data_IF_306671175427
#
_entry.id   IF_306671175427
#
_cell.length_a   1.000
_cell.length_b   1.000
_cell.length_c   1.000
_cell.angle_alpha   90.00
_cell.angle_beta   90.00
_cell.angle_gamma   90.00
#
_symmetry.space_group_name_H-M   'P 1'
#
loop_
_entity.id
_entity.type
_entity.pdbx_description
1 polymer ?
#
# COMPACT_ATOMS: atom_id res chain seq x y z
N UNK A 1 10.49 12.82 -3.67
CA UNK A 1 10.38 11.52 -3.74
C UNK A 1 9.67 10.94 -2.76
N UNK A 2 8.50 9.77 -2.78
CA UNK A 2 8.29 9.71 -1.96
C UNK A 2 8.68 8.06 -1.34
N UNK A 3 9.00 8.74 -0.24
CA UNK A 3 10.24 8.38 0.62
C UNK A 3 9.27 6.97 1.50
N UNK A 4 9.83 5.34 1.52
CA UNK A 4 8.96 4.29 1.90
C UNK A 4 8.16 5.13 3.63
N UNK A 5 9.38 5.61 4.56
CA UNK A 5 9.24 5.82 5.76
C UNK A 5 7.85 7.28 5.99
N UNK A 6 7.82 8.07 4.79
CA UNK A 6 7.15 9.25 4.25
C UNK A 6 5.28 8.57 4.45
N UNK A 7 5.22 7.20 4.04
CA UNK A 7 4.04 6.58 3.37
C UNK A 7 3.45 5.67 4.96
N UNK A 8 4.54 5.37 5.45
CA UNK A 8 4.43 4.36 6.86
C UNK A 8 3.78 5.71 8.18
N UNK A 9 4.46 6.87 8.07
CA UNK A 9 4.08 7.45 9.15
C UNK A 9 2.33 8.15 8.92
N UNK A 10 2.20 8.24 7.17
CA UNK A 10 1.03 8.61 7.03
C UNK A 10 0.20 7.42 7.16
N UNK A 11 -0.15 6.23 7.16
CA UNK A 11 -0.78 5.48 7.39
C UNK A 11 -1.37 4.89 8.87
N UNK A 12 0.18 5.65 9.55
CA UNK A 12 -0.05 5.57 11.18
C UNK A 12 -1.44 6.75 11.92
N UNK A 13 -0.49 7.80 11.16
CA UNK A 13 -1.44 9.25 11.65
C UNK A 13 -2.57 8.99 11.01
N UNK A 14 -2.95 8.71 10.09
CA UNK A 14 -4.47 8.43 9.43
C UNK A 14 -5.63 7.15 9.85
N UNK A 15 -4.69 6.39 10.46
CA UNK A 15 -5.69 5.41 11.45
C UNK A 15 -6.03 4.19 10.23
N UNK A 16 -5.02 3.84 9.17
CA UNK A 16 -5.92 3.39 8.26
C UNK A 16 -5.65 2.00 8.24
N UNK A 17 -6.91 1.05 8.20
CA UNK A 17 -7.06 -0.16 8.41
C UNK A 17 -6.38 -1.36 7.10
N UNK A 18 -6.51 -0.89 6.24
CA UNK A 18 -6.20 -1.58 4.93
C UNK A 18 -5.91 -0.76 3.82
N UNK A 19 -4.48 -0.98 3.12
CA UNK A 19 -3.71 -0.66 1.95
C UNK A 19 -4.31 -1.30 0.82
N UNK A 20 -4.26 -0.37 0.09
CA UNK A 20 -4.98 -1.26 -1.10
C UNK A 20 -4.36 -0.57 -2.50
N UNK A 21 -3.73 -2.29 -2.75
CA UNK A 21 -2.48 -2.24 -4.11
C UNK A 21 -3.33 -2.26 -5.29
N UNK A 22 -2.98 -1.65 -6.23
CA UNK A 22 -3.68 -1.12 -7.21
C UNK A 22 -2.68 -1.14 -8.80
N UNK A 23 -2.45 -2.51 -9.15
CA UNK A 23 -1.67 -2.21 -10.66
C UNK A 23 -3.07 -2.89 -11.98
N UNK A 24 -1.98 -2.63 -13.04
CA UNK A 24 -2.30 -3.08 -14.22
C UNK A 24 -1.89 -4.42 -14.74
N UNK A 25 -2.62 -4.75 -14.79
CA UNK A 25 -2.37 -6.56 -15.59
C UNK A 25 -1.57 -6.06 -17.06
N UNK A 26 -0.61 -6.73 -17.97
CA UNK A 26 -0.44 -6.66 -19.28
C UNK A 26 -1.39 -6.76 -20.37
N UNK A 27 -2.50 -7.24 -19.87
CA UNK A 27 -3.63 -6.87 -20.36
C UNK A 27 -4.60 -5.91 -20.80
N UNK A 28 -4.41 -4.78 -19.77
CA UNK A 28 -4.52 -3.39 -19.30
C UNK A 28 -5.88 -3.76 -18.89
N UNK A 29 -6.09 -4.83 -17.57
CA UNK A 29 -7.14 -5.21 -17.07
C UNK A 29 -6.81 -4.36 -15.10
N UNK A 30 -7.08 -3.22 -14.80
CA UNK A 30 -6.83 -3.02 -13.50
C UNK A 30 -7.38 -3.99 -12.50
N UNK A 31 -6.68 -3.81 -11.42
CA UNK A 31 -6.52 -4.76 -10.15
C UNK A 31 -6.20 -4.09 -8.85
N UNK A 32 -6.99 -4.61 -7.72
CA UNK A 32 -6.67 -4.10 -6.54
C UNK A 32 -6.80 -5.17 -5.67
N UNK A 33 -5.72 -4.86 -4.34
CA UNK A 33 -5.55 -6.06 -3.98
C UNK A 33 -5.23 -5.39 -2.39
N UNK A 34 -6.68 -5.47 -1.42
CA UNK A 34 -6.52 -5.20 -0.08
C UNK A 34 -5.67 -5.79 0.61
N UNK A 35 -4.80 -5.26 1.39
CA UNK A 35 -3.79 -6.28 2.56
C UNK A 35 -3.85 -5.27 3.72
N UNK A 36 -4.18 -5.94 4.87
CA UNK A 36 -4.15 -5.04 6.20
C UNK A 36 -2.69 -4.70 6.76
N UNK A 37 -2.47 -3.10 7.73
CA UNK A 37 -1.89 -2.52 7.66
C UNK A 37 -0.58 -3.27 8.60
N UNK A 38 -1.00 -4.61 9.29
CA UNK A 38 -0.44 -5.23 10.09
C UNK A 38 0.66 -6.22 8.89
N UNK A 39 0.02 -6.48 7.87
CA UNK A 39 1.10 -7.01 6.76
C UNK A 39 2.11 -6.11 5.85
N UNK A 40 2.28 -4.49 6.68
CA UNK A 40 2.41 -4.16 5.50
C UNK A 40 4.24 -3.38 5.86
N UNK A 41 5.17 -4.21 5.80
CA UNK A 41 5.91 -3.75 6.70
C UNK A 41 7.34 -3.22 5.12
N UNK A 42 8.89 -2.62 5.75
CA UNK A 42 9.32 -2.08 5.35
C UNK A 42 10.11 -3.18 4.25
N UNK A 43 10.17 -4.92 4.27
CA UNK A 43 10.32 -5.28 3.01
C UNK A 43 9.51 -5.39 1.83
N UNK A 44 8.14 -5.11 2.55
CA UNK A 44 6.88 -5.34 1.29
C UNK A 44 6.98 -3.96 0.26
N UNK A 45 7.61 -2.93 0.87
CA UNK A 45 7.26 -1.41 0.29
C UNK A 45 8.86 -1.04 -0.42
#
# INVERSE_FOLDING_TARGET
>A
MADVQSVLKMIEENGVKFVDLRFTDPKGKWQHTAQAVATVDEDLL
#
